data_IF_565592214908
#
_entry.id   IF_565592214908
#
_cell.length_a   1.000
_cell.length_b   1.000
_cell.length_c   1.000
_cell.angle_alpha   90.00
_cell.angle_beta   90.00
_cell.angle_gamma   90.00
#
_symmetry.space_group_name_H-M   'P 1'
#
loop_
_entity.id
_entity.type
_entity.pdbx_description
1 polymer ?
#
# COMPACT_ATOMS: atom_id res chain seq x y z
N UNK A 1 -3.84 -39.68 -53.15
CA UNK A 1 -2.86 -38.20 -52.34
C UNK A 1 -3.35 -37.45 -51.62
N UNK A 2 -4.47 -37.79 -51.64
CA UNK A 2 -5.40 -36.19 -50.61
C UNK A 2 -5.89 -37.18 -49.47
N UNK A 3 -6.33 -38.11 -49.18
CA UNK A 3 -6.46 -38.50 -48.02
C UNK A 3 -5.52 -38.90 -47.15
N UNK A 4 -4.42 -39.25 -46.98
CA UNK A 4 -3.15 -39.02 -46.10
C UNK A 4 -2.91 -37.33 -45.94
N UNK A 5 -3.00 -36.53 -46.25
CA UNK A 5 -2.67 -35.40 -46.09
C UNK A 5 -4.15 -34.34 -44.99
N UNK A 6 -5.00 -35.19 -45.13
CA UNK A 6 -6.48 -34.67 -44.41
C UNK A 6 -6.31 -35.51 -43.41
N UNK A 7 -5.54 -36.75 -43.39
CA UNK A 7 -5.81 -37.42 -41.75
C UNK A 7 -4.69 -36.70 -41.01
N UNK A 8 -3.67 -36.28 -41.60
CA UNK A 8 -2.36 -35.57 -41.33
C UNK A 8 -2.88 -34.41 -40.26
N UNK A 9 -3.23 -33.92 -41.23
CA UNK A 9 -3.73 -32.28 -40.23
C UNK A 9 -5.05 -32.73 -39.46
N UNK A 10 -6.06 -33.24 -39.34
CA UNK A 10 -7.03 -33.69 -38.53
C UNK A 10 -6.45 -34.33 -37.64
N UNK A 11 -5.44 -34.88 -37.13
CA UNK A 11 -4.60 -35.47 -35.96
C UNK A 11 -3.97 -33.92 -35.01
N UNK A 12 -3.43 -33.79 -35.83
CA UNK A 12 -2.62 -32.42 -35.54
C UNK A 12 -3.96 -31.06 -35.42
N UNK A 13 -4.76 -31.17 -35.30
CA UNK A 13 -5.76 -30.22 -35.21
C UNK A 13 -6.58 -30.75 -33.30
N UNK A 14 -6.33 -32.37 -33.79
CA UNK A 14 -7.29 -32.53 -32.53
C UNK A 14 -6.05 -32.69 -31.61
N UNK A 15 -4.86 -32.78 -31.62
CA UNK A 15 -3.71 -32.80 -30.68
C UNK A 15 -3.61 -31.51 -30.16
N UNK A 16 -3.53 -30.17 -30.96
CA UNK A 16 -3.50 -28.61 -30.56
C UNK A 16 -5.14 -28.17 -29.80
N UNK A 17 -6.36 -29.11 -30.04
CA UNK A 17 -7.46 -28.72 -28.90
C UNK A 17 -7.37 -29.32 -27.82
N UNK A 18 -6.29 -30.79 -27.82
CA UNK A 18 -6.61 -31.75 -26.43
C UNK A 18 -5.26 -31.06 -25.35
N UNK A 19 -4.13 -30.13 -26.28
CA UNK A 19 -3.24 -29.65 -25.61
C UNK A 19 -3.58 -28.37 -24.93
N UNK A 20 -4.34 -27.31 -25.54
CA UNK A 20 -5.00 -26.26 -25.07
C UNK A 20 -6.63 -26.61 -24.48
N UNK A 21 -6.48 -27.74 -24.01
CA UNK A 21 -7.83 -28.05 -23.08
C UNK A 21 -6.46 -28.51 -21.65
N UNK A 22 -5.69 -29.43 -21.90
CA UNK A 22 -4.32 -29.58 -20.72
C UNK A 22 -4.22 -28.57 -20.14
N UNK A 23 -4.06 -27.45 -20.88
CA UNK A 23 -3.29 -26.22 -20.49
C UNK A 23 -3.93 -25.18 -19.72
N UNK A 24 -5.59 -25.04 -19.93
CA UNK A 24 -6.35 -24.66 -18.96
C UNK A 24 -6.85 -25.40 -17.87
N UNK A 25 -6.74 -26.68 -17.88
CA UNK A 25 -6.83 -27.57 -16.44
C UNK A 25 -5.40 -27.00 -15.05
N UNK A 26 -4.41 -26.54 -16.33
CA UNK A 26 -3.29 -27.03 -15.24
C UNK A 26 -3.02 -25.06 -14.93
N UNK A 27 -4.01 -24.48 -15.31
CA UNK A 27 -4.18 -22.99 -14.47
C UNK A 27 -5.09 -22.73 -13.28
N UNK A 28 -5.59 -23.96 -13.26
CA UNK A 28 -6.63 -23.71 -11.98
C UNK A 28 -6.27 -23.76 -10.89
N UNK A 29 -4.96 -24.18 -10.65
CA UNK A 29 -4.04 -24.54 -9.48
C UNK A 29 -4.04 -23.19 -8.21
N UNK A 30 -3.89 -22.32 -8.51
CA UNK A 30 -3.20 -21.27 -7.98
C UNK A 30 -3.95 -20.17 -7.24
N UNK A 31 -5.30 -20.59 -7.15
CA UNK A 31 -6.62 -20.16 -6.22
C UNK A 31 -6.73 -20.29 -4.65
N UNK A 32 -5.45 -20.86 -3.75
CA UNK A 32 -5.47 -20.98 -2.26
C UNK A 32 -5.39 -19.59 -2.16
N UNK A 33 -6.79 -18.77 -2.11
CA UNK A 33 -6.97 -17.24 -0.99
C UNK A 33 -7.25 -17.76 0.85
N UNK A 34 -5.74 -18.15 0.73
CA UNK A 34 -6.05 -18.52 2.43
C UNK A 34 -5.84 -17.36 3.41
N UNK A 35 -6.92 -17.59 4.04
CA UNK A 35 -7.25 -16.57 5.20
C UNK A 35 -5.87 -16.31 5.87
N UNK A 36 -5.55 -15.39 6.04
CA UNK A 36 -3.98 -14.99 6.32
C UNK A 36 -4.70 -14.13 7.88
N UNK A 37 -4.31 -14.91 8.50
CA UNK A 37 -4.43 -14.90 10.25
C UNK A 37 -3.05 -14.20 10.73
N UNK A 38 -3.21 -12.99 10.58
CA UNK A 38 -2.37 -11.39 11.39
C UNK A 38 -1.99 -12.35 12.60
N UNK A 39 -0.92 -12.80 13.13
CA UNK A 39 -0.12 -13.27 14.51
C UNK A 39 0.77 -12.28 14.48
N UNK A 40 0.35 -11.02 15.35
CA UNK A 40 1.84 -10.20 16.01
C UNK A 40 2.61 -10.52 16.41
N UNK A 41 3.59 -10.53 16.16
CA UNK A 41 4.73 -11.11 17.46
C UNK A 41 4.04 -10.58 18.69
N UNK A 42 5.15 -11.24 19.91
CA UNK A 42 4.24 -10.69 21.36
C UNK A 42 5.89 -9.27 21.49
N UNK A 43 7.16 -9.48 20.73
CA UNK A 43 8.16 -8.81 20.78
C UNK A 43 7.93 -7.68 19.84
N UNK A 44 6.98 -7.25 19.86
CA UNK A 44 6.84 -5.50 19.21
C UNK A 44 6.61 -4.46 20.14
N UNK A 45 6.93 -2.89 19.70
CA UNK A 45 6.82 -1.94 20.30
C UNK A 45 6.38 -0.76 19.74
N UNK A 46 5.85 -0.16 20.14
CA UNK A 46 5.22 1.25 19.39
C UNK A 46 6.78 2.09 18.77
N UNK A 47 7.02 2.60 17.63
CA UNK A 47 8.01 3.64 17.05
C UNK A 47 8.42 4.51 17.98
N UNK A 48 7.23 5.12 18.65
CA UNK A 48 7.53 6.58 19.42
C UNK A 48 7.28 6.06 20.94
N UNK A 49 8.36 6.68 21.48
CA UNK A 49 8.51 6.10 23.32
C UNK A 49 8.92 7.46 23.80
N UNK A 50 8.70 8.61 23.71
CA UNK A 50 8.88 9.82 24.22
C UNK A 50 8.26 11.07 23.14
N UNK A 51 7.62 11.86 24.75
CA UNK A 51 6.85 12.78 24.21
C UNK A 51 7.65 13.93 24.78
N UNK A 52 8.22 14.94 23.78
CA UNK A 52 9.10 16.34 23.94
C UNK A 52 8.25 17.49 24.25
N UNK A 53 7.89 18.53 25.04
CA UNK A 53 6.98 19.81 25.20
C UNK A 53 7.80 21.01 24.66
N UNK A 54 7.41 21.53 23.75
CA UNK A 54 7.66 22.97 24.10
C UNK A 54 7.01 24.38 23.69
N UNK A 55 7.06 25.50 24.45
CA UNK A 55 6.76 26.56 23.89
C UNK A 55 6.71 27.17 22.70
N UNK A 56 6.14 27.83 21.60
CA UNK A 56 6.24 28.25 20.69
C UNK A 56 7.03 30.26 20.77
N UNK A 57 6.44 30.87 22.11
CA UNK A 57 6.84 31.92 22.13
C UNK A 57 6.60 33.48 21.06
N UNK A 58 4.47 33.01 20.54
CA UNK A 58 4.22 33.63 19.44
C UNK A 58 2.77 32.91 19.61
N UNK A 59 2.01 34.46 19.11
CA UNK A 59 0.98 34.06 19.18
C UNK A 59 -0.03 32.90 18.36
N UNK A 60 -0.94 32.16 18.02
CA UNK A 60 -1.23 31.22 17.00
C UNK A 60 -0.98 31.40 15.90
N UNK A 61 -1.32 32.53 15.20
CA UNK A 61 -1.31 32.48 13.63
C UNK A 61 0.26 32.66 12.93
N UNK A 62 1.18 32.98 13.94
CA UNK A 62 2.64 33.15 13.89
C UNK A 62 3.14 31.87 14.16
N UNK A 63 2.47 30.78 15.19
CA UNK A 63 3.14 29.89 15.60
C UNK A 63 2.86 28.82 14.56
N UNK A 64 1.63 28.94 13.66
CA UNK A 64 1.06 27.81 12.49
C UNK A 64 2.66 28.59 11.31
N UNK A 65 2.48 29.54 11.86
CA UNK A 65 3.30 30.39 9.91
C UNK A 65 4.74 29.83 10.03
N UNK A 66 5.28 29.90 11.30
CA UNK A 66 6.81 29.18 12.00
C UNK A 66 6.42 27.45 11.62
N UNK A 67 5.68 26.86 12.30
CA UNK A 67 5.62 25.84 11.98
C UNK A 67 5.59 24.65 10.74
N UNK A 68 4.63 25.61 10.34
CA UNK A 68 4.13 25.05 8.64
C UNK A 68 4.93 25.39 7.22
N UNK A 69 5.12 26.82 7.48
CA UNK A 69 5.92 27.61 6.23
C UNK A 69 7.03 26.99 5.96
N UNK A 70 8.22 27.29 4.56
CA UNK A 70 9.17 27.51 4.56
C UNK A 70 9.73 28.87 5.32
N UNK A 71 10.90 27.95 5.46
CA UNK A 71 12.17 29.74 6.24
C UNK A 71 13.13 29.22 5.97
N UNK A 72 13.60 30.00 6.60
CA UNK A 72 15.66 29.99 6.38
C UNK A 72 16.11 29.13 7.54
N UNK A 73 15.15 28.52 8.61
CA UNK A 73 15.42 27.76 9.97
C UNK A 73 13.92 27.44 9.97
N UNK A 74 13.82 26.21 8.93
CA UNK A 74 12.70 25.54 9.33
C UNK A 74 12.06 24.49 10.53
N UNK A 75 11.60 24.09 10.98
CA UNK A 75 11.13 24.04 12.09
C UNK A 75 9.53 23.46 12.38
N UNK A 76 9.37 22.32 12.69
CA UNK A 76 8.01 21.72 12.90
C UNK A 76 7.85 21.12 14.30
N UNK A 77 6.20 20.50 14.64
CA UNK A 77 6.24 19.75 15.76
C UNK A 77 5.21 18.80 15.00
N UNK A 78 4.57 17.92 15.80
CA UNK A 78 3.04 17.15 15.56
C UNK A 78 2.19 17.32 16.18
N UNK A 79 2.31 18.30 17.43
CA UNK A 79 1.14 18.86 17.56
C UNK A 79 1.59 20.76 18.31
N UNK A 80 0.45 21.15 17.88
CA UNK A 80 0.48 22.89 18.71
C UNK A 80 -0.84 22.79 19.34
N UNK A 81 -0.82 23.34 20.74
CA UNK A 81 -1.89 23.36 21.55
C UNK A 81 -1.94 24.85 21.67
N UNK A 82 -3.15 25.75 20.92
CA UNK A 82 -3.50 26.80 21.11
C UNK A 82 -3.59 27.80 22.73
N UNK A 83 -3.78 28.78 22.98
CA UNK A 83 -4.07 29.05 23.48
C UNK A 83 -5.71 29.95 23.38
N UNK A 84 -6.25 29.07 24.26
CA UNK A 84 -7.87 29.65 23.68
C UNK A 84 -8.43 31.23 24.12
N UNK A 85 -7.44 31.69 24.63
CA UNK A 85 -7.70 33.29 24.64
C UNK A 85 -6.95 34.19 23.68
N UNK A 86 -6.25 33.72 22.61
CA UNK A 86 -5.46 34.22 21.31
C UNK A 86 -6.45 34.38 20.40
N UNK A 87 -6.19 35.61 20.46
CA UNK A 87 -7.55 36.63 19.46
C UNK A 87 -7.11 35.59 17.80
N UNK A 88 -6.11 35.43 17.65
CA UNK A 88 -5.62 35.22 16.27
C UNK A 88 -6.00 33.19 16.24
N UNK A 89 -6.53 32.98 17.18
CA UNK A 89 -6.81 31.40 17.07
C UNK A 89 -8.35 31.32 16.12
N UNK A 90 -8.84 32.33 16.36
CA UNK A 90 -9.75 32.07 15.86
C UNK A 90 -10.94 32.47 14.82
#
# INVERSE_FOLDING_TARGET
MYTSFQISTFTSVKIREMLLIVAAFLSTSCASTGKSVKLPSENYNGRVSIIVIHHTSANFESSVNILTKKSSRPVSSHYLVPDPSDETYT
#
